data_IF_059850485051
#
_entry.id   IF_059850485051
#
_cell.length_a   1.000
_cell.length_b   1.000
_cell.length_c   1.000
_cell.angle_alpha   90.00
_cell.angle_beta   90.00
_cell.angle_gamma   90.00
#
_symmetry.space_group_name_H-M   'P 1'
#
loop_
_entity.id
_entity.type
_entity.pdbx_description
1 polymer ?
#
# COMPACT_ATOMS: atom_id res chain seq x y z
N UNK A 1 -15.86 5.29 9.90
CA UNK A 1 -16.15 6.08 8.36
C UNK A 1 -17.28 6.08 8.12
N UNK A 2 -17.32 4.61 7.66
CA UNK A 2 -18.85 4.05 7.43
C UNK A 2 -20.30 4.36 8.38
N UNK A 3 -19.74 4.52 9.61
CA UNK A 3 -20.54 4.93 11.07
C UNK A 3 -21.19 6.07 10.76
N UNK A 4 -20.39 7.04 10.04
CA UNK A 4 -20.37 8.24 10.10
C UNK A 4 -21.60 8.75 8.53
N UNK A 5 -21.02 7.90 7.77
CA UNK A 5 -21.60 7.91 5.84
C UNK A 5 -23.30 7.22 6.52
N UNK A 6 -23.85 6.22 7.31
CA UNK A 6 -24.83 5.64 7.34
C UNK A 6 -25.66 6.53 8.76
N UNK A 7 -25.67 7.75 9.17
CA UNK A 7 -25.85 8.39 9.79
C UNK A 7 -26.84 8.71 9.65
N UNK A 8 -27.00 9.84 8.35
CA UNK A 8 -27.61 10.51 7.75
C UNK A 8 -27.63 9.54 6.05
N UNK A 9 -28.41 8.50 6.01
CA UNK A 9 -27.83 7.62 4.56
C UNK A 9 -28.94 8.92 3.64
N UNK A 10 -27.88 9.01 2.32
CA UNK A 10 -28.60 9.58 1.27
C UNK A 10 -27.69 8.20 -0.11
N UNK A 11 -28.53 8.21 -1.31
CA UNK A 11 -28.16 7.97 -2.08
C UNK A 11 -26.54 7.20 -2.36
N UNK A 12 -26.15 8.56 -2.31
CA UNK A 12 -24.62 8.64 -2.71
C UNK A 12 -24.07 8.35 -1.29
N UNK A 13 -24.03 8.20 -0.14
CA UNK A 13 -23.62 7.93 1.23
C UNK A 13 -23.91 6.81 1.32
N UNK A 14 -24.60 6.19 0.96
CA UNK A 14 -25.13 4.42 0.90
C UNK A 14 -24.10 3.69 0.17
N UNK A 15 -24.01 4.07 -1.36
CA UNK A 15 -23.63 3.80 -2.46
C UNK A 15 -21.83 3.95 -2.22
N UNK A 16 -21.53 5.20 -1.43
CA UNK A 16 -20.04 4.83 -1.33
C UNK A 16 -19.49 4.20 0.13
N UNK A 17 -20.42 3.67 1.19
CA UNK A 17 -20.92 3.12 2.30
C UNK A 17 -20.56 1.29 1.76
N UNK A 18 -21.04 1.12 0.68
CA UNK A 18 -21.49 -0.43 -0.19
C UNK A 18 -19.95 -0.50 -1.06
N UNK A 19 -19.36 0.96 -1.08
CA UNK A 19 -18.40 0.59 -1.97
C UNK A 19 -16.80 0.06 -1.25
N UNK A 20 -16.66 1.11 0.11
CA UNK A 20 -15.77 1.11 0.85
C UNK A 20 -16.06 -0.44 1.35
N UNK A 21 -17.54 -0.77 1.64
CA UNK A 21 -17.06 -1.88 2.60
C UNK A 21 -16.78 -3.31 1.54
N UNK A 22 -17.04 -3.42 0.14
CA UNK A 22 -16.69 -4.37 -0.48
C UNK A 22 -15.10 -4.44 -0.25
N UNK A 23 -14.28 -3.36 -0.52
CA UNK A 23 -12.53 -3.39 -0.19
C UNK A 23 -12.57 -3.88 0.78
N UNK A 24 -12.91 -3.89 1.98
CA UNK A 24 -12.27 -4.17 3.10
C UNK A 24 -13.23 -4.95 4.15
N UNK A 25 -14.30 -5.61 3.79
CA UNK A 25 -14.88 -6.80 3.87
C UNK A 25 -14.26 -7.87 4.59
N UNK A 26 -13.77 -8.77 4.08
CA UNK A 26 -13.30 -10.13 4.14
C UNK A 26 -11.86 -9.18 5.34
N UNK A 27 -11.30 -8.48 5.29
CA UNK A 27 -10.51 -8.34 6.10
C UNK A 27 -11.01 -8.05 8.08
N UNK A 28 -12.06 -7.31 7.50
CA UNK A 28 -13.40 -6.63 8.87
C UNK A 28 -13.65 -7.95 9.45
N UNK A 29 -14.10 -8.94 8.82
CA UNK A 29 -14.95 -10.21 9.52
C UNK A 29 -14.11 -11.07 10.10
N UNK A 30 -12.83 -11.08 9.62
CA UNK A 30 -11.48 -12.02 10.51
C UNK A 30 -11.38 -11.21 12.39
N UNK A 31 -11.25 -9.75 12.09
CA UNK A 31 -10.72 -8.93 13.14
C UNK A 31 -12.08 -8.20 13.53
N UNK A 32 -13.35 -7.97 13.38
CA UNK A 32 -14.31 -7.07 13.88
C UNK A 32 -15.69 -7.63 13.80
N UNK A 33 -15.86 -8.54 13.32
CA UNK A 33 -17.29 -9.48 12.82
C UNK A 33 -18.69 -9.01 13.33
N UNK A 34 -18.44 -8.40 14.80
CA UNK A 34 -19.86 -7.70 15.33
C UNK A 34 -20.06 -6.41 15.01
N UNK A 35 -19.24 -5.83 14.17
CA UNK A 35 -19.11 -4.71 13.35
C UNK A 35 -19.66 -4.58 12.28
N UNK A 36 -19.17 -5.33 11.70
CA UNK A 36 -20.14 -6.37 10.08
C UNK A 36 -21.09 -6.24 10.60
N UNK A 37 -21.91 -7.05 11.49
CA UNK A 37 -22.87 -7.56 11.63
C UNK A 37 -24.00 -6.47 11.86
N UNK A 38 -23.19 -5.25 12.70
CA UNK A 38 -24.42 -4.59 13.53
C UNK A 38 -24.59 -3.57 11.10
N UNK A 39 -23.29 -3.47 11.04
CA UNK A 39 -23.58 -2.41 9.68
C UNK A 39 -24.95 -3.33 8.61
N UNK A 40 -24.39 -4.46 8.30
CA UNK A 40 -25.37 -5.26 7.79
C UNK A 40 -26.80 -5.20 8.15
N UNK A 41 -27.20 -5.47 9.66
CA UNK A 41 -28.27 -5.14 10.22
C UNK A 41 -28.57 -3.41 10.10
N UNK A 42 -28.49 -2.70 9.84
CA UNK A 42 -28.58 -1.61 9.57
C UNK A 42 -28.89 -1.06 8.17
N UNK A 43 -28.39 -1.77 7.08
CA UNK A 43 -28.56 -1.84 5.69
C UNK A 43 -29.88 -2.66 5.44
N UNK A 44 -29.57 -3.88 5.82
CA UNK A 44 -31.37 -4.24 5.99
C UNK A 44 -32.23 -3.46 6.49
N UNK A 45 -32.21 -2.85 7.22
CA UNK A 45 -33.30 -1.32 7.89
C UNK A 45 -33.52 -0.83 6.35
N UNK A 46 -32.27 -0.22 5.87
CA UNK A 46 -32.42 0.77 4.92
C UNK A 46 -33.35 0.18 3.46
N UNK A 47 -33.11 -1.33 3.42
CA UNK A 47 -33.75 -1.83 2.16
C UNK A 47 -34.76 -1.91 2.20
N UNK A 48 -35.78 -2.12 3.57
CA UNK A 48 -36.81 -1.78 3.90
C UNK A 48 -37.52 -0.62 3.92
N UNK A 49 -37.17 -0.02 5.35
CA UNK A 49 -37.72 1.39 5.60
C UNK A 49 -37.19 2.59 5.01
N UNK A 50 -36.63 2.79 4.26
CA UNK A 50 -35.56 4.38 3.23
C UNK A 50 -36.89 4.48 2.11
N UNK A 51 -36.50 6.14 2.05
CA UNK A 51 -36.92 6.64 0.64
C UNK A 51 -36.02 6.31 -0.35
N UNK A 52 -34.89 5.44 -0.25
CA UNK A 52 -33.50 5.23 -1.76
C UNK A 52 -34.05 5.11 -2.67
N UNK A 53 -33.34 5.46 -3.69
CA UNK A 53 -33.63 5.44 -4.77
C UNK A 53 -33.75 4.12 -5.47
N UNK A 54 -34.27 2.80 -6.76
CA UNK A 54 -34.52 2.15 -7.22
C UNK A 54 -32.79 1.24 -7.14
N UNK A 55 -31.94 2.07 -7.78
CA UNK A 55 -30.49 1.86 -8.23
C UNK A 55 -29.52 1.57 -6.63
N UNK A 56 -29.58 2.27 -5.90
CA UNK A 56 -29.25 2.20 -4.45
C UNK A 56 -29.60 0.84 -3.40
N UNK A 57 -31.13 0.77 -3.93
CA UNK A 57 -31.55 -0.62 -2.98
C UNK A 57 -30.82 -1.98 -3.96
N UNK A 58 -30.56 -1.77 -4.88
CA UNK A 58 -30.04 -2.61 -6.09
C UNK A 58 -28.81 -2.89 -5.29
N UNK A 59 -28.07 -1.82 -4.92
CA UNK A 59 -26.82 -2.04 -4.36
C UNK A 59 -26.46 -2.60 -3.43
N UNK A 60 -27.32 -2.56 -2.44
CA UNK A 60 -27.65 -3.23 -1.43
C UNK A 60 -27.66 -4.44 -1.55
N UNK A 61 -28.78 -4.60 -2.06
CA UNK A 61 -29.16 -6.29 -2.63
C UNK A 61 -27.86 -6.96 -3.25
N UNK A 62 -26.99 -6.54 -4.53
CA UNK A 62 -25.61 -7.06 -4.71
C UNK A 62 -24.83 -7.44 -3.72
N UNK A 63 -24.72 -6.53 -2.55
CA UNK A 63 -23.78 -6.77 -1.48
C UNK A 63 -23.87 -7.51 -0.78
N UNK A 64 -25.53 -7.60 -0.27
CA UNK A 64 -26.19 -9.44 0.41
C UNK A 64 -25.77 -10.46 -0.60
N UNK A 65 -25.75 -10.54 -1.60
CA UNK A 65 -25.12 -11.42 -2.36
C UNK A 65 -23.98 -11.89 -2.27
N UNK A 66 -23.30 -10.98 -2.31
CA UNK A 66 -21.52 -11.04 -2.04
C UNK A 66 -21.58 -11.66 -0.76
N UNK A 67 -21.95 -10.96 0.23
CA UNK A 67 -22.21 -11.95 1.25
C UNK A 67 -22.02 -13.38 1.43
N UNK A 68 -23.06 -13.57 0.72
CA UNK A 68 -23.53 -15.11 0.60
C UNK A 68 -22.68 -15.73 0.15
N UNK A 69 -21.96 -15.03 -0.82
CA UNK A 69 -20.26 -15.51 -1.51
C UNK A 69 -19.10 -16.01 -0.67
N UNK A 70 -19.18 -14.97 0.50
CA UNK A 70 -17.85 -15.05 1.20
C UNK A 70 -16.86 -14.36 1.23
N UNK A 71 -17.60 -13.35 0.01
CA UNK A 71 -16.55 -12.61 -0.59
C UNK A 71 -15.08 -12.72 -1.51
N UNK A 72 -15.11 -14.19 -1.85
CA UNK A 72 -14.19 -14.83 -2.36
C UNK A 72 -13.90 -13.76 -3.96
N UNK A 73 -14.72 -13.12 -4.16
CA UNK A 73 -14.15 -11.60 -5.34
C UNK A 73 -13.18 -10.65 -4.69
N UNK A 74 -13.32 -10.30 -3.56
CA UNK A 74 -12.96 -9.41 -2.94
C UNK A 74 -11.40 -10.30 -1.52
N UNK A 75 -10.40 -10.92 -2.21
CA UNK A 75 -9.23 -10.93 -1.06
C UNK A 75 -8.95 -9.79 -0.50
N UNK A 76 -8.62 -10.18 0.75
CA UNK A 76 -8.38 -9.11 1.62
C UNK A 76 -6.83 -8.47 1.12
N UNK A 77 -5.68 -9.29 0.79
CA UNK A 77 -4.51 -8.65 0.35
C UNK A 77 -4.78 -9.27 -1.07
N UNK A 78 -3.93 -9.12 -2.22
CA UNK A 78 -4.42 -9.36 -3.86
C UNK A 78 -3.41 -10.92 -3.94
N UNK A 79 -3.27 -11.33 -4.93
CA UNK A 79 -2.53 -12.68 -4.98
C UNK A 79 -0.86 -11.60 -5.62
N UNK A 80 0.12 -11.90 -4.69
CA UNK A 80 1.49 -11.19 -5.17
C UNK A 80 1.67 -10.10 -4.15
N UNK A 81 0.43 -9.61 -3.50
CA UNK A 81 0.92 -8.32 -2.58
C UNK A 81 0.68 -8.09 -1.06
N UNK A 82 1.40 -9.66 -0.67
CA UNK A 82 1.43 -10.39 0.32
C UNK A 82 2.99 -10.01 1.05
N UNK A 83 3.19 -8.84 1.32
CA UNK A 83 5.16 -8.28 1.27
C UNK A 83 5.55 -8.67 2.22
N UNK A 84 4.73 -8.41 3.14
CA UNK A 84 5.18 -8.24 4.80
C UNK A 84 5.06 -8.85 5.71
N UNK A 85 5.89 -9.87 6.41
CA UNK A 85 5.49 -10.52 7.38
C UNK A 85 4.19 -9.68 8.24
N UNK A 86 3.37 -10.86 8.71
CA UNK A 86 2.34 -10.43 10.24
C UNK A 86 3.12 -9.68 11.31
N UNK A 87 3.68 -10.65 12.01
CA UNK A 87 5.01 -10.15 13.08
C UNK A 87 5.70 -8.70 13.17
N UNK A 88 5.97 -8.33 11.44
CA UNK A 88 6.54 -6.63 11.32
C UNK A 88 5.69 -5.73 10.59
N UNK A 89 4.09 -6.10 10.82
CA UNK A 89 3.39 -4.99 10.28
C UNK A 89 3.59 -4.24 11.31
N UNK A 90 3.29 -2.70 11.30
CA UNK A 90 3.41 -2.05 12.09
C UNK A 90 1.65 -1.33 11.76
N UNK A 91 0.67 -1.23 12.76
CA UNK A 91 -0.57 -0.63 12.34
C UNK A 91 -0.72 0.81 13.26
N UNK A 92 -1.14 1.87 12.18
CA UNK A 92 -1.29 3.18 12.68
C UNK A 92 -3.28 2.99 13.34
N UNK A 93 -3.23 3.63 14.47
CA UNK A 93 -4.48 3.54 14.59
C UNK A 93 -4.47 5.42 14.83
N UNK A 94 -6.03 5.35 13.33
CA UNK A 94 -6.38 6.68 13.28
C UNK A 94 -7.58 7.39 13.30
N UNK A 95 -7.60 8.06 13.89
CA UNK A 95 -9.25 8.17 14.66
C UNK A 95 -10.08 9.60 13.55
N UNK A 96 -10.78 9.50 13.01
CA UNK A 96 -11.49 10.60 11.67
C UNK A 96 -11.71 11.84 12.32
N UNK A 97 -11.89 12.01 13.67
CA UNK A 97 -12.27 13.35 14.18
C UNK A 97 -10.96 14.14 14.67
N UNK A 98 -9.29 13.48 14.41
CA UNK A 98 -8.51 13.78 14.91
C UNK A 98 -8.17 14.58 13.70
N UNK A 99 -7.46 16.33 13.68
CA UNK A 99 -6.66 16.64 12.58
C UNK A 99 -5.76 15.91 12.77
N UNK A 100 -5.31 15.15 10.85
CA UNK A 100 -3.75 15.35 10.63
C UNK A 100 -2.90 16.20 10.37
N UNK A 101 -1.75 16.55 11.02
CA UNK A 101 -1.40 17.52 10.53
C UNK A 101 -0.56 17.55 9.10
N UNK A 102 -0.55 18.11 8.09
CA UNK A 102 0.27 17.19 7.02
C UNK A 102 1.47 17.92 7.18
N UNK A 103 2.68 17.12 6.82
CA UNK A 103 3.98 17.76 7.03
C UNK A 103 4.50 18.19 5.75
N UNK A 104 3.89 19.32 5.27
CA UNK A 104 3.81 19.21 3.47
C UNK A 104 5.32 20.08 3.37
N UNK A 105 6.37 20.72 4.23
CA UNK A 105 7.51 21.05 4.06
C UNK A 105 8.64 20.00 3.67
N UNK A 106 8.30 18.65 3.78
CA UNK A 106 9.08 17.33 3.37
C UNK A 106 9.10 17.20 1.78
N UNK A 107 8.17 17.87 1.41
CA UNK A 107 8.02 17.68 -0.61
C UNK A 107 8.75 19.01 -0.87
N UNK A 108 9.05 19.45 -0.28
CA UNK A 108 10.06 20.44 -0.72
C UNK A 108 11.72 20.69 -0.71
N UNK A 109 12.47 20.42 -1.58
CA UNK A 109 13.65 20.72 -1.38
C UNK A 109 13.96 21.65 -0.62
N UNK A 110 14.77 21.68 0.29
CA UNK A 110 15.19 22.44 1.31
C UNK A 110 17.25 21.84 1.49
N UNK A 111 17.82 23.31 1.62
CA UNK A 111 19.07 23.29 1.93
C UNK A 111 19.26 22.58 3.68
N UNK A 112 19.47 21.53 3.75
CA UNK A 112 19.82 20.68 5.53
C UNK A 112 21.55 21.10 5.47
N UNK A 113 21.83 21.67 6.98
CA UNK A 113 22.66 22.26 7.53
C UNK A 113 23.23 20.37 8.17
N UNK A 114 22.65 19.58 8.13
CA UNK A 114 22.89 18.70 8.48
C UNK A 114 22.91 17.62 7.97
N UNK A 115 23.03 17.74 6.17
CA UNK A 115 22.77 16.66 5.76
C UNK A 115 23.84 15.60 5.55
N UNK A 116 25.47 15.96 5.91
CA UNK A 116 26.43 15.01 5.97
C UNK A 116 25.96 13.88 7.10
N UNK A 117 25.68 14.60 8.29
CA UNK A 117 25.53 13.57 9.41
C UNK A 117 23.90 12.70 9.37
N UNK A 118 22.92 13.39 8.55
CA UNK A 118 21.68 12.42 8.40
C UNK A 118 21.71 11.19 7.08
N UNK A 119 22.51 11.57 5.72
CA UNK A 119 22.50 10.94 5.18
C UNK A 119 23.55 9.46 5.87
N UNK A 120 24.63 10.10 6.87
CA UNK A 120 25.25 8.18 7.52
C UNK A 120 24.38 7.92 8.18
N UNK A 121 23.44 8.57 9.02
CA UNK A 121 21.95 8.03 9.45
C UNK A 121 21.05 7.43 8.69
N UNK A 122 20.78 7.57 7.80
CA UNK A 122 20.02 7.11 6.61
C UNK A 122 21.00 5.69 5.59
N UNK A 123 22.28 5.96 5.64
CA UNK A 123 23.24 4.79 5.52
C UNK A 123 22.96 3.35 6.17
N UNK A 124 22.80 3.89 7.44
CA UNK A 124 23.26 2.35 8.28
C UNK A 124 21.32 2.42 8.86
N UNK A 125 20.61 2.81 8.75
CA UNK A 125 19.43 1.79 8.49
C UNK A 125 19.14 1.90 7.02
N UNK A 126 19.33 1.96 6.14
CA UNK A 126 19.59 1.16 4.97
C UNK A 126 19.97 -0.19 4.84
N UNK A 127 21.16 -0.25 5.00
CA UNK A 127 21.99 -1.71 5.18
C UNK A 127 21.46 -2.51 6.20
N UNK A 128 20.45 -1.84 7.21
CA UNK A 128 19.89 -2.86 8.57
C UNK A 128 18.44 -3.50 7.74
N UNK A 129 17.63 -2.74 6.82
CA UNK A 129 16.58 -3.06 6.79
C UNK A 129 16.93 -4.27 5.10
N UNK A 130 18.20 -3.79 3.94
CA UNK A 130 18.24 -4.65 3.16
C UNK A 130 18.87 -5.69 3.14
N UNK A 131 19.54 -5.86 4.42
CA UNK A 131 20.86 -6.82 4.87
C UNK A 131 21.78 -7.40 3.75
N UNK A 132 22.31 -5.68 3.61
CA UNK A 132 23.49 -5.95 2.93
C UNK A 132 24.62 -5.46 3.52
N UNK A 133 24.51 -7.44 4.58
CA UNK A 133 25.88 -7.51 4.78
C UNK A 133 27.07 -7.53 3.43
N UNK A 134 27.30 -6.73 2.68
CA UNK A 134 28.80 -6.87 1.61
C UNK A 134 29.41 -6.98 2.62
N UNK A 135 30.40 -8.46 1.73
CA UNK A 135 31.37 -9.69 2.25
C UNK A 135 33.22 -9.05 2.18
N UNK A 136 32.81 -7.33 2.74
CA UNK A 136 33.99 -6.67 2.94
C UNK A 136 33.59 -6.50 4.56
N UNK A 137 34.74 -7.25 5.51
CA UNK A 137 34.99 -7.16 6.71
C UNK A 137 35.40 -5.89 7.09
N UNK A 138 35.07 -5.84 8.72
CA UNK A 138 35.45 -5.45 9.56
C UNK A 138 34.46 -5.48 11.06
N UNK A 139 35.08 -6.83 12.00
CA UNK A 139 34.30 -6.57 13.19
C UNK A 139 33.72 -5.30 13.90
N UNK A 140 33.04 -5.41 14.19
CA UNK A 140 32.67 -4.18 15.38
C UNK A 140 31.46 -3.09 15.45
N UNK A 141 30.83 -3.42 16.63
CA UNK A 141 29.79 -3.38 17.02
C UNK A 141 28.31 -3.81 15.95
N UNK A 142 28.13 -5.03 16.11
CA UNK A 142 26.79 -5.66 16.05
C UNK A 142 26.27 -5.09 17.51
N UNK A 143 25.14 -3.80 17.44
CA UNK A 143 24.13 -3.59 17.95
C UNK A 143 23.49 -5.06 17.81
N UNK A 144 22.91 -5.78 18.46
CA UNK A 144 21.81 -6.60 17.82
C UNK A 144 20.09 -6.06 17.53
N UNK A 145 20.53 -5.52 16.28
CA UNK A 145 19.10 -5.04 15.53
C UNK A 145 18.85 -6.54 14.95
N UNK A 146 17.37 -6.86 15.48
CA UNK A 146 16.97 -8.08 15.14
C UNK A 146 16.77 -7.34 13.64
N UNK A 147 17.21 -8.39 12.24
CA UNK A 147 17.03 -8.28 10.93
C UNK A 147 15.57 -7.82 11.24
N UNK A 148 15.23 -6.82 10.68
CA UNK A 148 13.79 -6.32 10.37
C UNK A 148 13.22 -7.48 9.23
N UNK A 149 12.89 -8.06 9.30
CA UNK A 149 12.17 -9.14 8.37
C UNK A 149 12.22 -9.53 6.77
N UNK A 150 12.75 -10.59 6.43
CA UNK A 150 12.30 -11.76 5.58
C UNK A 150 12.76 -11.05 4.47
N UNK A 151 13.22 -9.90 3.75
CA UNK A 151 12.88 -9.32 2.54
C UNK A 151 14.46 -8.57 2.27
N UNK A 152 15.45 -10.15 1.90
CA UNK A 152 16.30 -9.60 1.05
C UNK A 152 15.98 -8.81 0.04
N UNK A 153 16.95 -7.65 -0.40
CA UNK A 153 16.59 -7.23 -1.82
C UNK A 153 16.50 -7.64 -3.16
N UNK A 154 17.05 -9.04 -3.31
CA UNK A 154 16.97 -9.79 -3.88
C UNK A 154 15.48 -10.26 -4.62
N UNK A 155 15.10 -10.65 -3.13
CA UNK A 155 13.55 -11.30 -2.93
C UNK A 155 12.41 -9.83 -3.42
N UNK A 156 13.23 -9.05 -2.74
CA UNK A 156 12.12 -7.70 -3.05
C UNK A 156 12.03 -7.18 -4.17
N UNK A 157 12.83 -7.13 -4.75
CA UNK A 157 13.37 -6.95 -6.57
C UNK A 157 12.61 -8.11 -7.25
N UNK A 158 12.82 -9.38 -7.09
CA UNK A 158 11.73 -10.46 -8.05
C UNK A 158 10.38 -10.49 -7.81
N UNK A 159 9.90 -10.01 -6.70
CA UNK A 159 8.41 -9.65 -6.49
C UNK A 159 8.15 -8.56 -7.01
N UNK A 160 8.85 -7.07 -6.98
CA UNK A 160 7.77 -6.06 -7.87
C UNK A 160 8.35 -6.26 -9.22
N UNK A 161 8.85 -7.64 -9.57
CA UNK A 161 9.00 -7.90 -10.73
C UNK A 161 7.74 -8.88 -11.42
N UNK A 162 6.86 -8.96 -10.46
CA UNK A 162 5.68 -10.36 -10.49
C UNK A 162 4.66 -9.02 -11.20
N UNK A 163 3.74 -10.16 -12.32
CA UNK A 163 2.82 -9.36 -13.22
C UNK A 163 1.38 -8.68 -12.58
N UNK A 164 1.57 -9.48 -11.23
CA UNK A 164 0.32 -9.02 -10.12
C UNK A 164 1.09 -7.84 -9.25
N UNK A 165 2.20 -7.55 -9.54
CA UNK A 165 2.47 -5.95 -8.99
C UNK A 165 2.80 -4.36 -10.12
N UNK A 166 2.92 -5.45 -10.97
CA UNK A 166 3.69 -3.99 -11.93
C UNK A 166 2.48 -3.25 -12.54
N UNK A 167 1.21 -3.63 -13.03
CA UNK A 167 0.63 -2.47 -13.12
C UNK A 167 0.46 -1.64 -11.86
N UNK A 168 0.74 -2.00 -10.47
CA UNK A 168 1.06 -0.75 -9.81
C UNK A 168 1.82 0.05 -9.94
N UNK A 169 2.97 -0.43 -10.22
CA UNK A 169 3.95 0.17 -10.43
C UNK A 169 3.84 1.26 -12.41
N UNK A 170 2.81 1.06 -12.84
CA UNK A 170 2.61 1.40 -14.08
C UNK A 170 2.31 3.32 -13.59
N UNK A 171 3.72 4.19 -14.45
CA UNK A 171 3.53 5.48 -14.28
C UNK A 171 4.76 5.73 -13.14
N UNK A 172 5.32 5.04 -12.30
CA UNK A 172 6.31 5.20 -11.37
C UNK A 172 8.07 5.48 -12.50
N UNK A 173 7.83 5.07 -13.44
CA UNK A 173 9.17 5.21 -14.22
C UNK A 173 8.51 6.34 -15.48
N UNK A 174 9.30 7.14 -15.67
CA UNK A 174 9.30 8.31 -16.54
C UNK A 174 10.19 7.53 -17.82
N UNK A 175 9.09 7.27 -18.61
CA UNK A 175 9.61 6.44 -19.82
C UNK A 175 10.64 7.13 -21.37
N UNK A 176 9.71 8.48 -21.01
CA UNK A 176 10.38 9.04 -21.94
C UNK A 176 12.05 9.47 -21.59
N UNK A 177 12.48 10.02 -20.23
CA UNK A 177 13.59 9.74 -19.89
C UNK A 177 13.94 8.16 -19.17
N UNK A 178 14.20 7.62 -19.63
CA UNK A 178 14.43 5.67 -18.81
C UNK A 178 15.93 6.34 -18.37
N UNK A 179 16.82 6.81 -18.66
CA UNK A 179 18.20 7.05 -17.77
C UNK A 179 17.81 7.88 -16.52
N UNK A 180 17.13 8.77 -16.90
CA UNK A 180 16.63 9.43 -15.39
C UNK A 180 15.98 8.74 -13.81
N UNK A 181 15.03 7.67 -14.76
CA UNK A 181 14.62 6.37 -13.96
C UNK A 181 15.37 5.64 -13.56
N UNK A 182 16.26 5.04 -14.62
CA UNK A 182 17.57 4.21 -13.99
C UNK A 182 18.80 5.11 -12.93
N UNK A 183 18.72 5.70 -13.19
CA UNK A 183 19.68 6.58 -12.12
C UNK A 183 19.31 6.75 -10.92
N UNK A 184 17.62 7.61 -10.66
CA UNK A 184 17.11 7.30 -9.53
C UNK A 184 17.16 6.02 -8.81
N UNK A 185 16.79 5.43 -9.41
CA UNK A 185 16.31 3.43 -8.68
C UNK A 185 17.80 2.67 -8.82
N UNK A 186 18.43 3.41 -9.16
CA UNK A 186 20.51 2.71 -8.37
C UNK A 186 20.40 3.64 -7.68
N UNK A 187 19.77 5.15 -7.55
CA UNK A 187 20.71 5.75 -6.54
C UNK A 187 20.44 5.03 -5.51
N UNK A 188 18.78 4.67 -4.89
CA UNK A 188 18.50 4.39 -4.00
C UNK A 188 18.92 3.03 -3.98
N UNK A 189 19.42 2.09 -4.76
CA UNK A 189 19.33 0.74 -4.34
C UNK A 189 19.05 -0.13 -4.61
N UNK A 190 17.24 0.00 -5.68
CA UNK A 190 16.66 -0.70 -6.13
C UNK A 190 16.63 -0.29 -7.63
N UNK A 191 17.43 -1.25 -7.87
CA UNK A 191 18.10 -0.99 -9.60
C UNK A 191 17.43 -2.33 -10.19
N UNK A 192 17.32 -3.15 -9.37
CA UNK A 192 16.66 -4.55 -10.12
C UNK A 192 15.46 -4.13 -10.76
N UNK A 193 14.61 -2.77 -10.22
CA UNK A 193 13.15 -2.44 -11.36
C UNK A 193 13.44 -1.63 -12.39
N UNK A 194 14.55 -1.53 -12.71
CA UNK A 194 15.00 -0.53 -13.84
C UNK A 194 15.65 -1.98 -14.78
N UNK A 195 15.71 -2.98 -14.70
CA UNK A 195 16.43 -4.12 -15.48
C UNK A 195 15.73 -3.88 -16.98
N UNK A 196 14.75 -4.11 -17.15
CA UNK A 196 13.95 -3.74 -18.27
C UNK A 196 14.07 -2.52 -19.11
N UNK A 197 14.13 -1.03 -18.67
CA UNK A 197 14.41 -0.14 -19.16
C UNK A 197 15.92 0.30 -19.45
N UNK A 198 17.20 -0.90 -18.76
CA UNK A 198 18.57 -0.73 -18.87
C UNK A 198 19.15 -1.77 -20.53
N UNK A 199 17.76 -2.95 -20.49
CA UNK A 199 17.57 -3.35 -21.76
C UNK A 199 17.43 -2.71 -22.94
N UNK A 200 16.52 -2.19 -22.89
CA UNK A 200 16.12 -0.98 -23.72
C UNK A 200 16.71 -0.13 -24.18
N UNK A 201 17.48 0.73 -22.82
CA UNK A 201 18.74 1.79 -23.20
C UNK A 201 19.91 0.89 -24.15
N UNK A 202 20.52 -0.50 -23.67
CA UNK A 202 21.44 -1.03 -23.96
C UNK A 202 21.11 -1.14 -25.93
N UNK A 203 19.45 -1.54 -26.08
CA UNK A 203 19.43 -2.04 -27.62
C UNK A 203 18.90 -0.83 -28.27
N UNK A 204 19.24 0.28 -27.85
CA UNK A 204 18.68 1.65 -28.27
C UNK A 204 19.99 3.09 -28.19
N UNK A 205 20.93 3.27 -28.34
CA UNK A 205 21.78 3.84 -27.74
C UNK A 205 21.90 5.31 -28.78
N UNK A 206 20.35 5.25 -29.34
CA UNK A 206 20.35 6.76 -30.09
C UNK A 206 19.75 7.94 -29.74
N UNK A 207 19.55 8.03 -28.02
CA UNK A 207 18.64 9.39 -27.74
C UNK A 207 19.71 9.77 -26.70
N UNK A 208 21.16 10.12 -27.09
CA UNK A 208 21.88 10.88 -25.89
C UNK A 208 21.48 12.50 -26.65
#
# INVERSE_FOLDING_TARGET
>A
MVARLLKNPTDDSVVLAIELMKECEQKLSQVYPRTLDSFFSKLGILLHQSSLDKPTLCMIQILFVVRAGYFNAYPPIPSGLDLVDEDDQFTHIIELDNPCEPILMLDVFQYDKQFEENEEKYRKIRRIILDETSDNDEEDDRMEIKSLGGLNLNKFNNRLMEPAVLWHLEGLFLRDDAQFSINVFASIGLDGLTNALRECCRANPTHL
#
